data_IF_346591089642
#
_entry.id   IF_346591089642
#
_cell.length_a   1.000
_cell.length_b   1.000
_cell.length_c   1.000
_cell.angle_alpha   90.00
_cell.angle_beta   90.00
_cell.angle_gamma   90.00
#
_symmetry.space_group_name_H-M   'P 1'
#
loop_
_entity.id
_entity.type
_entity.pdbx_description
1 polymer ?
#
# COMPACT_ATOMS: atom_id res chain seq x y z
N UNK A 1 11.63 4.88 22.91
CA UNK A 1 10.76 4.99 24.42
C UNK A 1 11.21 6.37 25.29
N UNK A 2 12.35 6.95 24.66
CA UNK A 2 12.96 8.04 25.59
C UNK A 2 12.09 9.45 24.93
N UNK A 3 12.67 9.21 23.88
CA UNK A 3 12.25 9.95 22.41
C UNK A 3 11.07 10.47 22.56
N UNK A 4 9.86 9.45 22.28
CA UNK A 4 8.43 9.72 22.22
C UNK A 4 8.06 10.61 23.81
N UNK A 5 8.50 10.48 24.68
CA UNK A 5 8.01 10.61 26.15
C UNK A 5 8.86 12.14 25.78
N UNK A 6 9.77 12.97 25.26
CA UNK A 6 10.48 14.07 25.11
C UNK A 6 8.95 14.91 24.03
N UNK A 7 8.46 14.50 23.22
CA UNK A 7 8.00 14.79 22.07
C UNK A 7 6.79 14.98 22.86
N UNK A 8 6.24 14.10 23.46
CA UNK A 8 5.08 14.41 24.10
C UNK A 8 4.86 15.39 25.53
N UNK A 9 5.76 15.25 25.93
CA UNK A 9 6.11 16.65 27.13
C UNK A 9 6.26 17.95 26.29
N UNK A 10 6.36 18.71 25.22
CA UNK A 10 6.06 19.15 23.97
C UNK A 10 4.95 19.43 23.53
N UNK A 11 3.87 20.19 23.79
CA UNK A 11 2.25 20.16 23.81
C UNK A 11 2.35 20.62 22.36
N UNK A 12 2.49 20.46 21.32
CA UNK A 12 2.66 20.60 20.09
C UNK A 12 2.02 19.39 18.93
N UNK A 13 1.10 19.06 18.53
CA UNK A 13 0.59 17.76 18.05
C UNK A 13 0.88 18.00 17.02
N UNK A 14 1.89 18.74 15.85
CA UNK A 14 2.29 18.82 15.07
C UNK A 14 3.98 18.37 15.40
N UNK A 15 4.53 18.33 15.79
CA UNK A 15 5.53 17.70 16.44
C UNK A 15 5.75 15.79 16.63
N UNK A 16 4.06 16.14 17.69
CA UNK A 16 4.14 14.65 17.75
C UNK A 16 3.82 13.54 16.15
N UNK A 17 2.33 14.34 15.76
CA UNK A 17 2.09 13.40 14.45
C UNK A 17 3.34 12.90 13.58
N UNK A 18 4.48 14.28 13.44
CA UNK A 18 5.95 13.76 12.71
C UNK A 18 6.46 13.39 13.14
N UNK A 19 6.81 12.54 14.31
CA UNK A 19 7.56 12.12 15.16
C UNK A 19 6.91 10.87 14.84
N UNK A 20 5.70 10.23 15.50
CA UNK A 20 4.93 9.19 15.38
C UNK A 20 5.47 8.63 13.57
N UNK A 21 4.70 9.42 12.39
CA UNK A 21 5.27 9.29 11.24
C UNK A 21 6.87 8.68 10.94
N UNK A 22 7.66 9.65 11.47
CA UNK A 22 8.91 9.27 11.30
C UNK A 22 9.80 7.49 12.10
N UNK A 23 9.35 7.59 13.15
CA UNK A 23 9.25 5.97 13.83
C UNK A 23 8.49 5.46 13.16
N UNK A 24 7.08 5.43 12.70
CA UNK A 24 6.60 4.33 11.98
C UNK A 24 7.78 3.77 10.61
N UNK A 25 8.01 4.91 9.78
CA UNK A 25 8.72 4.36 8.78
C UNK A 25 9.90 4.10 8.90
N UNK A 26 11.04 4.45 9.99
CA UNK A 26 11.87 4.25 10.28
C UNK A 26 11.70 2.09 10.91
N UNK A 27 10.74 1.94 11.64
CA UNK A 27 10.48 0.59 11.61
C UNK A 27 10.25 -0.35 11.01
N UNK A 28 9.29 0.18 10.29
CA UNK A 28 9.04 -0.31 8.79
C UNK A 28 10.44 -0.57 8.00
N UNK A 29 10.94 0.55 7.54
CA UNK A 29 12.48 0.70 6.57
C UNK A 29 13.19 -0.37 7.16
N UNK A 30 13.40 -0.83 8.88
CA UNK A 30 14.15 -2.01 9.43
C UNK A 30 13.23 -3.23 8.96
N UNK A 31 12.51 -3.74 8.15
CA UNK A 31 12.47 -5.32 7.76
C UNK A 31 12.97 -5.06 6.42
N UNK A 32 12.19 -4.47 5.70
CA UNK A 32 12.67 -4.69 4.21
C UNK A 32 12.27 -3.50 3.75
N UNK A 33 13.21 -2.16 3.04
CA UNK A 33 13.25 -1.03 2.67
C UNK A 33 12.84 -0.99 0.98
N UNK A 34 12.82 -2.33 0.49
CA UNK A 34 12.16 -2.11 -0.71
C UNK A 34 10.74 -2.39 -0.82
N UNK A 35 10.09 -2.71 0.04
CA UNK A 35 8.63 -2.29 0.44
C UNK A 35 7.76 -0.93 1.09
N UNK A 36 9.04 -0.51 1.47
CA UNK A 36 8.77 0.82 1.95
C UNK A 36 8.78 2.03 0.39
N UNK A 37 9.37 1.95 -0.26
CA UNK A 37 8.90 2.73 -1.48
C UNK A 37 8.10 2.34 -2.13
N UNK A 38 7.88 1.11 -2.40
CA UNK A 38 6.09 0.74 -2.88
C UNK A 38 5.08 1.11 -1.98
N UNK A 39 5.13 0.79 -0.69
CA UNK A 39 4.01 1.60 0.55
C UNK A 39 3.69 2.69 -0.17
N UNK A 40 5.22 3.36 -0.26
CA UNK A 40 5.21 5.35 -0.38
C UNK A 40 4.16 5.63 -1.76
N UNK A 41 4.97 4.64 -2.80
CA UNK A 41 3.62 4.99 -4.12
C UNK A 41 2.54 4.76 -4.17
N UNK A 42 2.33 3.52 -3.51
CA UNK A 42 0.71 3.29 -3.31
C UNK A 42 0.12 4.52 -2.37
N UNK A 43 0.67 4.63 -1.04
CA UNK A 43 -0.25 5.71 -0.55
C UNK A 43 -0.19 7.30 -1.56
N UNK A 44 1.20 7.63 -1.78
CA UNK A 44 1.38 8.58 -3.00
C UNK A 44 -0.12 8.27 -3.69
N UNK A 45 -0.27 7.87 -4.68
CA UNK A 45 -1.77 7.37 -5.38
C UNK A 45 -2.83 7.23 -5.31
N UNK A 46 -2.78 6.77 -4.08
CA UNK A 46 -4.31 6.33 -3.23
C UNK A 46 -4.50 8.23 -2.98
N UNK A 47 -3.90 8.82 -2.55
CA UNK A 47 -3.87 10.37 -1.84
C UNK A 47 -3.92 10.99 -3.08
N UNK A 48 -3.56 11.02 -4.36
CA UNK A 48 -4.21 11.80 -5.14
C UNK A 48 -5.00 11.57 -6.01
N UNK A 49 -5.65 10.33 -6.12
CA UNK A 49 -6.48 9.42 -6.26
C UNK A 49 -7.79 9.66 -6.06
N UNK A 50 -7.72 9.79 -4.69
CA UNK A 50 -8.94 9.73 -3.36
C UNK A 50 -8.92 11.36 -3.91
N UNK A 51 -8.12 12.33 -3.59
CA UNK A 51 -8.22 13.98 -3.81
C UNK A 51 -8.91 14.05 -5.16
N UNK A 52 -8.84 13.66 -6.29
CA UNK A 52 -9.40 13.41 -7.64
C UNK A 52 -10.96 13.31 -7.39
N UNK A 53 -11.23 12.23 -6.68
CA UNK A 53 -12.56 11.35 -6.56
C UNK A 53 -13.58 12.24 -5.63
N UNK A 54 -12.45 13.32 -4.51
CA UNK A 54 -12.81 14.22 -3.72
C UNK A 54 -13.69 15.52 -4.65
N UNK A 55 -12.94 15.80 -5.26
CA UNK A 55 -13.18 17.20 -6.07
C UNK A 55 -13.78 17.32 -7.57
N UNK A 56 -13.99 15.67 -8.13
CA UNK A 56 -15.14 15.37 -9.35
C UNK A 56 -16.13 15.82 -9.00
N UNK A 57 -16.88 16.85 -9.60
CA UNK A 57 -18.48 16.57 -9.09
C UNK A 57 -19.14 15.71 -10.14
N UNK A 58 -18.41 15.13 -11.08
CA UNK A 58 -19.05 13.78 -12.00
C UNK A 58 -19.28 12.54 -11.40
N UNK A 59 -20.02 11.90 -11.63
CA UNK A 59 -20.28 10.60 -10.56
C UNK A 59 -19.79 9.81 -11.83
N UNK A 60 -19.71 9.45 -12.93
CA UNK A 60 -18.72 8.91 -13.94
C UNK A 60 -17.63 8.73 -13.77
N UNK A 61 -16.64 9.99 -12.93
CA UNK A 61 -15.50 9.93 -13.06
C UNK A 61 -14.99 9.59 -11.71
N UNK A 62 -15.74 9.90 -10.73
CA UNK A 62 -16.00 8.83 -9.42
C UNK A 62 -15.73 7.93 -9.46
N UNK A 63 -16.24 7.18 -9.76
CA UNK A 63 -16.87 5.47 -9.85
C UNK A 63 -15.43 5.11 -10.94
N UNK A 64 -14.89 5.61 -12.02
CA UNK A 64 -13.78 5.62 -12.47
C UNK A 64 -12.27 5.33 -11.72
N UNK A 65 -12.28 6.29 -10.92
CA UNK A 65 -11.51 6.95 -10.34
C UNK A 65 -10.76 5.63 -8.97
N UNK A 66 -12.40 5.60 -8.58
CA UNK A 66 -12.43 4.68 -7.81
C UNK A 66 -12.17 3.14 -7.95
N UNK A 67 -12.59 2.72 -8.91
CA UNK A 67 -12.20 1.46 -9.55
C UNK A 67 -10.70 1.41 -10.04
N UNK A 68 -10.24 2.50 -9.98
CA UNK A 68 -8.59 2.19 -10.49
C UNK A 68 -7.66 2.24 -9.24
N UNK A 69 -8.25 2.55 -8.09
CA UNK A 69 -7.97 3.02 -7.04
C UNK A 69 -7.73 1.38 -6.12
N UNK A 70 -8.90 0.71 -6.25
CA UNK A 70 -9.26 -0.33 -5.97
C UNK A 70 -8.26 -1.75 -7.05
N UNK A 71 -8.23 -1.34 -7.70
CA UNK A 71 -7.87 -2.44 -8.89
C UNK A 71 -6.41 -2.19 -8.51
N UNK A 72 -5.78 -1.27 -8.43
CA UNK A 72 -3.89 -1.05 -7.86
C UNK A 72 -3.79 -1.62 -6.43
N UNK A 73 -4.92 -1.39 -5.65
CA UNK A 73 -4.67 -1.64 -3.98
C UNK A 73 -4.87 -3.64 -3.92
N UNK A 74 -5.21 -4.30 -4.52
CA UNK A 74 -6.00 -5.26 -4.93
C UNK A 74 -4.93 -5.87 -5.95
N UNK A 75 -4.42 -5.38 -6.89
CA UNK A 75 -3.06 -5.62 -7.89
C UNK A 75 -2.09 -6.10 -6.68
N UNK A 76 -1.82 -4.86 -5.94
CA UNK A 76 -0.64 -4.95 -5.22
C UNK A 76 -0.57 -5.81 -4.10
N UNK A 77 -1.95 -6.57 -3.38
CA UNK A 77 -2.04 -6.91 -2.27
C UNK A 77 -1.92 -8.86 -3.20
N UNK A 78 -2.26 -8.64 -4.38
CA UNK A 78 -2.70 -10.20 -5.17
C UNK A 78 -1.21 -10.51 -5.44
N UNK A 79 -0.54 -9.62 -6.12
CA UNK A 79 1.18 -9.96 -6.21
C UNK A 79 1.54 -10.13 -5.30
N UNK A 80 1.73 -9.15 -4.26
CA UNK A 80 2.88 -9.97 -3.20
C UNK A 80 2.82 -11.31 -2.46
N UNK A 81 1.01 -11.73 -2.06
CA UNK A 81 0.65 -12.69 -1.33
C UNK A 81 0.69 -14.09 -2.22
N UNK A 82 0.56 -13.80 -3.65
CA UNK A 82 1.28 -14.85 -4.93
C UNK A 82 1.72 -14.86 -5.61
N UNK A 83 2.89 -13.84 -5.22
CA UNK A 83 3.99 -14.00 -6.20
C UNK A 83 4.23 -15.13 -6.42
N UNK A 84 4.79 -15.68 -5.43
CA UNK A 84 5.76 -16.75 -5.73
C UNK A 84 5.06 -18.18 -6.20
N UNK A 85 3.29 -18.47 -5.53
CA UNK A 85 2.77 -19.14 -5.94
C UNK A 85 2.49 -19.02 -7.42
N UNK A 86 1.91 -17.73 -8.19
CA UNK A 86 2.03 -17.41 -9.74
C UNK A 86 3.37 -18.08 -10.44
N UNK A 87 4.81 -17.35 -9.60
CA UNK A 87 5.63 -17.55 -10.74
C UNK A 87 5.83 -19.27 -10.66
N UNK A 88 5.89 -20.19 -9.72
CA UNK A 88 5.80 -21.63 -9.75
C UNK A 88 5.28 -22.17 -10.60
N UNK A 89 3.76 -21.67 -10.64
CA UNK A 89 2.48 -22.29 -12.11
C UNK A 89 3.22 -21.63 -13.34
N UNK A 90 3.79 -20.45 -13.26
CA UNK A 90 4.43 -19.79 -14.71
C UNK A 90 5.67 -20.91 -14.84
N UNK A 91 6.41 -20.87 -14.16
CA UNK A 91 7.64 -22.07 -14.54
C UNK A 91 6.95 -23.53 -14.73
N UNK A 92 6.35 -24.11 -13.87
CA UNK A 92 5.60 -25.25 -14.33
C UNK A 92 4.53 -24.70 -16.18
N UNK A 93 3.77 -24.11 -16.40
CA UNK A 93 3.40 -24.05 -17.52
C UNK A 93 4.49 -23.97 -18.97
N UNK A 94 5.55 -23.48 -18.67
CA UNK A 94 6.11 -23.31 -19.16
C UNK A 94 7.55 -23.98 -19.71
N UNK A 95 7.48 -25.11 -18.59
CA UNK A 95 8.50 -26.07 -18.78
C UNK A 95 7.40 -27.54 -19.64
N UNK A 96 5.93 -27.22 -19.68
CA UNK A 96 5.40 -28.28 -20.24
C UNK A 96 5.63 -27.77 -21.76
N UNK A 97 6.10 -26.70 -22.10
CA UNK A 97 6.17 -26.28 -23.58
C UNK A 97 7.54 -26.55 -23.89
N UNK A 98 8.32 -27.14 -22.98
CA UNK A 98 10.11 -27.31 -23.54
C UNK A 98 10.78 -26.26 -23.33
N UNK A 99 10.55 -25.11 -22.31
CA UNK A 99 11.39 -24.44 -21.85
C UNK A 99 11.59 -23.83 -20.15
N UNK A 100 12.80 -24.30 -20.10
CA UNK A 100 13.16 -24.61 -18.72
C UNK A 100 13.38 -23.02 -18.20
N UNK A 101 12.96 -22.59 -17.44
CA UNK A 101 13.23 -20.95 -17.11
C UNK A 101 13.47 -21.33 -15.63
N UNK A 102 14.76 -20.85 -15.17
CA UNK A 102 15.22 -20.62 -13.45
C UNK A 102 14.64 -19.38 -13.25
N UNK A 103 13.68 -19.43 -12.61
CA UNK A 103 12.90 -18.15 -12.04
C UNK A 103 13.55 -18.34 -11.17
N UNK A 104 14.19 -17.46 -10.72
CA UNK A 104 14.82 -17.08 -8.89
C UNK A 104 13.39 -16.53 -8.43
N UNK A 105 12.94 -17.16 -7.70
CA UNK A 105 12.05 -16.93 -6.41
C UNK A 105 12.58 -15.73 -5.80
N UNK A 106 11.44 -14.65 -5.91
CA UNK A 106 11.96 -13.62 -4.51
C UNK A 106 11.25 -14.41 -3.05
N UNK A 107 12.53 -15.07 -2.88
CA UNK A 107 12.31 -15.77 -1.39
C UNK A 107 12.22 -14.26 -0.09
N UNK A 108 11.28 -13.36 -0.26
CA UNK A 108 10.87 -12.12 0.03
C UNK A 108 9.60 -12.89 0.85
N UNK A 109 10.11 -12.36 2.07
CA UNK A 109 9.60 -12.74 3.26
C UNK A 109 8.33 -11.28 3.11
N UNK A 110 7.25 -11.97 3.14
CA UNK A 110 5.87 -10.47 2.92
C UNK A 110 5.91 -9.62 4.19
N UNK A 111 6.19 -8.34 3.92
CA UNK A 111 5.97 -7.70 5.02
C UNK A 111 4.42 -7.74 5.51
N UNK A 112 4.80 -8.40 7.17
CA UNK A 112 3.75 -8.31 8.16
C UNK A 112 2.95 -7.31 8.26
N UNK A 113 1.72 -7.59 7.71
CA UNK A 113 0.69 -6.39 7.64
C UNK A 113 0.19 -5.21 6.27
N UNK A 114 0.79 -5.92 4.97
CA UNK A 114 0.38 -5.50 3.81
C UNK A 114 -1.34 -5.79 3.57
N UNK A 115 -1.52 -6.94 3.86
CA UNK A 115 -3.36 -6.75 3.70
C UNK A 115 -3.94 -5.99 4.76
N UNK A 116 -3.11 -5.19 6.17
CA UNK A 116 -4.22 -4.65 6.78
C UNK A 116 -4.09 -2.81 6.41
N UNK A 117 -2.84 -2.93 5.77
CA UNK A 117 -2.74 -1.04 5.03
C UNK A 117 -3.55 -1.48 3.56
N UNK A 118 -3.54 -2.42 3.30
CA UNK A 118 -4.55 -2.33 1.51
C UNK A 118 -5.99 -2.31 2.14
N UNK A 119 -6.36 -3.01 3.39
CA UNK A 119 -7.86 -2.89 3.89
C UNK A 119 -7.95 -1.56 3.85
N UNK A 120 -7.13 -1.33 4.80
CA UNK A 120 -7.81 -0.10 5.04
C UNK A 120 -7.63 1.73 4.03
N UNK A 121 -6.78 1.34 3.14
CA UNK A 121 -6.53 2.37 2.08
C UNK A 121 -7.78 1.90 1.07
N UNK A 122 -8.13 1.02 0.65
CA UNK A 122 -9.28 0.24 0.17
C UNK A 122 -10.81 1.39 0.91
N UNK A 123 -10.35 0.85 2.31
CA UNK A 123 -11.59 1.89 2.91
C UNK A 123 -11.79 3.20 2.80
N UNK A 124 -10.36 3.59 2.78
CA UNK A 124 -10.38 5.17 2.37
C UNK A 124 -11.18 5.48 0.98
N UNK A 125 -10.55 5.14 0.19
CA UNK A 125 -10.91 5.20 -0.89
C UNK A 125 -13.05 5.36 -1.15
N UNK A 126 -13.03 4.10 -0.63
CA UNK A 126 -14.75 3.96 -0.75
C UNK A 126 -15.52 5.18 0.56
N UNK A 127 -14.85 5.48 1.19
CA UNK A 127 -14.88 6.48 2.57
C UNK A 127 -15.06 7.89 1.51
N UNK A 128 -14.55 8.18 0.80
CA UNK A 128 -14.29 9.24 -0.06
C UNK A 128 -15.22 9.33 -1.39
N UNK A 129 -15.35 8.37 -1.80
CA UNK A 129 -16.68 8.22 -3.00
C UNK A 129 -17.63 8.39 -2.44
N UNK A 130 -18.09 7.52 -1.14
CA UNK A 130 -19.96 8.16 -0.20
C UNK A 130 -19.47 9.06 -0.01
N UNK A 131 -18.74 10.22 0.05
CA UNK A 131 -18.78 11.73 0.71
C UNK A 131 -18.58 11.24 2.84
N UNK A 132 -18.57 10.07 3.17
CA UNK A 132 -18.33 10.03 4.50
C UNK A 132 -17.47 10.44 5.63
N UNK A 133 -16.24 10.65 4.64
CA UNK A 133 -14.89 11.79 5.65
C UNK A 133 -14.40 12.92 4.04
N UNK A 134 -14.73 13.67 4.63
CA UNK A 134 -13.81 14.85 4.47
C UNK A 134 -12.75 15.06 4.89
N UNK A 135 -11.43 15.79 3.86
CA UNK A 135 -10.32 15.63 4.34
C UNK A 135 -9.91 16.52 5.40
#
# INVERSE_FOLDING_TARGET
MLCYILVFLNNNIKYQNLFIAFSSYIFYAWWDWRFLSLIFVSTAIDFYVGKKIYISKVKKIRKKLLILSLFINIGLLCFFKYYNFFLDNFVDAFSFFGLSFEAKSLSIILPVGISFYTFQTISYSIDIYKKNKAF
#
